data_IF_316108156508
#
_entry.id   IF_316108156508
#
_cell.length_a   1.000
_cell.length_b   1.000
_cell.length_c   1.000
_cell.angle_alpha   90.00
_cell.angle_beta   90.00
_cell.angle_gamma   90.00
#
_symmetry.space_group_name_H-M   'P 1'
#
loop_
_entity.id
_entity.type
_entity.pdbx_description
1 polymer ?
#
# COMPACT_ATOMS: atom_id res chain seq x y z
N UNK A 1 -0.69 -10.27 5.99
CA UNK A 1 0.06 -9.90 4.96
C UNK A 1 -1.25 -8.88 4.25
N UNK A 2 -1.12 -9.93 3.25
CA UNK A 2 -1.92 -9.15 1.62
C UNK A 2 -3.08 -8.44 1.75
N UNK A 3 -3.77 -9.15 2.38
CA UNK A 3 -5.22 -8.30 2.49
C UNK A 3 -5.08 -6.63 3.19
N UNK A 4 -4.18 -6.55 3.90
CA UNK A 4 -4.10 -5.03 4.67
C UNK A 4 -3.57 -4.65 3.04
N UNK A 5 -2.04 -4.79 2.32
CA UNK A 5 -1.66 -4.65 1.21
C UNK A 5 -2.43 -4.19 0.58
N UNK A 6 -3.66 -5.14 0.04
CA UNK A 6 -3.92 -5.06 -1.29
C UNK A 6 -5.42 -4.61 -1.28
N UNK A 7 -6.27 -4.73 -0.07
CA UNK A 7 -7.68 -3.77 -0.13
C UNK A 7 -7.82 -3.24 1.22
N UNK A 8 -6.83 -2.99 2.09
CA UNK A 8 -6.90 -2.26 3.76
C UNK A 8 -7.75 -3.01 4.41
N UNK A 9 -6.60 -2.60 5.49
CA UNK A 9 -7.90 -3.30 6.84
C UNK A 9 -7.98 -2.11 8.00
N UNK A 10 -9.11 -2.45 8.71
CA UNK A 10 -9.18 -1.62 9.75
C UNK A 10 -7.92 -1.52 10.47
N UNK A 11 -7.40 0.12 11.03
CA UNK A 11 -6.22 0.26 11.84
C UNK A 11 -6.59 -0.35 13.46
N UNK A 12 -7.51 -0.62 13.82
CA UNK A 12 -8.24 -0.68 15.07
C UNK A 12 -9.14 -1.14 15.13
N UNK A 13 -9.82 -1.95 15.95
CA UNK A 13 -11.24 -2.36 16.12
C UNK A 13 -12.45 -1.34 16.17
N UNK A 14 -11.74 -0.34 17.04
CA UNK A 14 -12.75 0.77 17.91
C UNK A 14 -12.50 1.94 16.90
N UNK A 15 -12.04 1.97 15.26
CA UNK A 15 -12.04 2.96 14.98
C UNK A 15 -12.42 3.23 13.32
N UNK A 16 -12.69 3.20 12.14
CA UNK A 16 -12.66 3.34 10.91
C UNK A 16 -12.13 4.09 10.20
N UNK A 17 -11.20 4.07 10.89
CA UNK A 17 -9.58 3.86 9.85
C UNK A 17 -9.08 3.16 9.25
N UNK A 18 -8.82 3.05 7.90
CA UNK A 18 -8.27 1.89 7.05
C UNK A 18 -6.38 2.39 7.07
N UNK A 19 -6.07 1.32 7.03
CA UNK A 19 -4.49 1.46 6.84
C UNK A 19 -3.97 0.33 5.66
N UNK A 20 -2.94 0.62 4.52
CA UNK A 20 -2.89 0.00 3.17
C UNK A 20 -4.16 -0.08 2.29
N UNK A 21 -4.22 -0.60 1.40
CA UNK A 21 -5.09 -0.78 0.17
C UNK A 21 -4.42 0.24 -0.73
N UNK A 22 -3.72 -0.32 -1.61
CA UNK A 22 -2.73 -0.49 -2.33
C UNK A 22 -3.26 -1.24 -4.30
N UNK A 23 -4.44 -2.07 -4.06
CA UNK A 23 -4.83 -2.87 -5.31
C UNK A 23 -5.50 -1.68 -5.98
N UNK A 24 -4.95 -2.37 -7.36
CA UNK A 24 -6.23 -1.45 -8.54
C UNK A 24 -7.51 -1.86 -8.34
N UNK A 25 -7.98 -3.07 -7.38
CA UNK A 25 -8.80 -3.42 -7.75
C UNK A 25 -10.05 -2.81 -6.55
N UNK A 26 -9.72 -1.65 -5.90
CA UNK A 26 -10.36 -0.31 -5.00
C UNK A 26 -10.79 0.48 -6.23
N UNK A 27 -11.87 0.07 -6.12
CA UNK A 27 -12.57 0.97 -7.77
C UNK A 27 -14.08 0.63 -7.73
N UNK A 28 -15.07 1.49 -8.01
CA UNK A 28 -16.32 1.82 -8.70
C UNK A 28 -17.26 0.25 -8.94
N UNK A 29 -16.55 -0.39 -9.88
CA UNK A 29 -16.87 -2.05 -10.21
C UNK A 29 -16.73 -2.98 -8.69
N UNK A 30 -16.05 -2.88 -7.64
CA UNK A 30 -15.97 -3.47 -6.48
C UNK A 30 -16.86 -2.72 -5.54
N UNK A 31 -18.31 -3.28 -5.42
CA UNK A 31 -19.45 -2.96 -3.86
C UNK A 31 -18.82 -2.61 -2.77
N UNK A 32 -17.84 -2.92 -2.09
CA UNK A 32 -17.25 -3.03 -1.21
C UNK A 32 -16.61 -1.27 -0.83
N UNK A 33 -16.47 -0.49 -2.46
CA UNK A 33 -15.88 0.14 -2.25
C UNK A 33 -16.29 1.52 -2.48
N UNK A 34 -16.30 2.39 -2.54
CA UNK A 34 -16.59 3.83 -3.70
C UNK A 34 -15.43 4.61 -3.24
N UNK A 35 -15.28 4.74 -4.87
CA UNK A 35 -13.39 5.57 -5.37
C UNK A 35 -13.79 6.33 -5.69
N UNK A 36 -12.73 7.97 -5.86
CA UNK A 36 -12.68 8.66 -6.79
C UNK A 36 -11.29 8.74 -7.23
N UNK A 37 -10.74 8.19 -8.80
CA UNK A 37 -9.72 8.93 -8.56
C UNK A 37 -9.21 10.32 -9.08
N UNK A 38 -7.82 10.64 -8.28
CA UNK A 38 -7.68 12.14 -8.02
C UNK A 38 -6.46 12.19 -9.08
N UNK A 39 -5.63 11.18 -9.41
CA UNK A 39 -4.51 11.65 -10.59
C UNK A 39 -3.84 10.38 -11.16
N UNK A 40 -3.50 9.79 -12.10
CA UNK A 40 -2.43 9.31 -12.86
C UNK A 40 -0.89 9.49 -12.80
N UNK A 41 0.20 8.98 -12.21
CA UNK A 41 1.40 9.37 -12.10
C UNK A 41 2.00 9.02 -13.58
N UNK A 42 3.05 9.10 -13.57
CA UNK A 42 3.83 8.96 -14.95
C UNK A 42 4.46 7.27 -15.41
N UNK A 43 4.41 6.66 -14.06
CA UNK A 43 4.58 5.33 -13.53
C UNK A 43 3.14 4.17 -13.95
N UNK A 44 1.86 5.09 -14.18
CA UNK A 44 1.12 4.11 -14.53
C UNK A 44 0.05 3.95 -12.98
N UNK A 45 0.95 4.56 -11.73
CA UNK A 45 0.03 4.36 -10.36
C UNK A 45 -1.13 5.19 -10.28
N UNK A 46 -2.12 5.06 -9.57
CA UNK A 46 -2.71 5.55 -9.64
C UNK A 46 -2.87 6.67 -7.92
N UNK A 47 -2.95 8.34 -7.77
CA UNK A 47 -3.85 8.42 -6.20
C UNK A 47 -5.15 8.35 -6.86
N UNK A 48 -5.50 8.10 -5.52
CA UNK A 48 -7.04 7.72 -5.21
C UNK A 48 -7.12 8.44 -3.37
N UNK A 49 -8.58 8.71 -3.72
CA UNK A 49 -9.51 8.59 -2.37
C UNK A 49 -10.25 7.40 -2.32
N UNK A 50 -10.42 6.67 -0.91
CA UNK A 50 -11.59 6.00 -1.17
C UNK A 50 -12.33 5.56 0.26
N UNK A 51 -13.88 5.17 -0.16
CA UNK A 51 -14.41 4.62 1.47
C UNK A 51 -14.53 3.09 1.58
N UNK A 52 -14.11 2.27 2.11
CA UNK A 52 -14.51 0.74 2.32
C UNK A 52 -15.74 0.39 3.20
N UNK A 53 -16.36 -0.20 2.27
CA UNK A 53 -17.82 -1.14 3.47
C UNK A 53 -16.71 -1.91 4.35
N UNK A 54 -17.18 -2.22 5.90
CA UNK A 54 -16.21 -2.82 6.67
C UNK A 54 -16.98 -3.67 6.98
N UNK A 55 -18.18 -4.75 6.22
CA UNK A 55 -18.86 -5.34 6.54
C UNK A 55 -19.12 -5.76 7.80
N UNK A 56 -19.58 -5.03 8.69
CA UNK A 56 -20.25 -4.69 10.01
C UNK A 56 -21.05 -3.94 10.33
N UNK A 57 -21.70 -3.35 9.13
CA UNK A 57 -22.62 -2.35 9.08
C UNK A 57 -22.24 -0.78 9.54
N UNK A 58 -20.65 -0.68 9.38
CA UNK A 58 -20.05 0.49 9.67
C UNK A 58 -19.32 0.81 7.65
N UNK A 59 -18.46 2.04 7.64
CA UNK A 59 -18.07 2.76 7.07
C UNK A 59 -16.85 3.06 7.12
N UNK A 60 -15.80 2.86 6.17
CA UNK A 60 -14.45 3.71 6.66
C UNK A 60 -14.50 5.11 6.64
N UNK A 61 -13.40 5.93 7.38
CA UNK A 61 -13.25 7.34 6.95
C UNK A 61 -13.00 7.25 5.68
N UNK A 62 -12.93 7.92 4.67
CA UNK A 62 -12.15 8.65 3.05
C UNK A 62 -10.83 8.29 3.64
N UNK A 63 -10.12 7.83 3.18
CA UNK A 63 -9.07 7.48 2.73
C UNK A 63 -8.19 7.74 1.60
N UNK A 64 -7.30 8.69 1.38
CA UNK A 64 -5.82 8.68 0.74
C UNK A 64 -4.99 7.42 0.02
N UNK A 65 -5.07 7.35 -0.94
CA UNK A 65 -3.45 6.10 -1.15
C UNK A 65 -3.30 6.61 -2.76
N UNK A 66 -2.15 5.73 -2.77
CA UNK A 66 -1.30 5.73 -4.25
C UNK A 66 -1.43 3.78 -4.21
N UNK A 67 -2.31 3.69 -5.79
CA UNK A 67 -2.53 1.85 -5.75
C UNK A 67 -1.71 1.80 -6.90
N UNK A 68 -1.43 0.30 -7.10
CA UNK A 68 -0.53 -0.09 -8.39
C UNK A 68 -1.37 0.25 -9.72
N UNK A 69 -0.72 0.13 -10.67
CA UNK A 69 -1.61 0.23 -11.67
C UNK A 69 -2.29 -0.83 -12.26
N UNK A 70 -2.83 -0.71 -13.24
CA UNK A 70 -4.12 -1.03 -13.52
C UNK A 70 -3.77 -2.48 -14.12
N UNK A 71 -2.71 -2.79 -14.73
CA UNK A 71 -2.19 -3.82 -15.25
C UNK A 71 -1.53 -5.00 -14.41
N UNK A 72 -1.12 -4.76 -13.30
CA UNK A 72 -1.28 -5.43 -11.68
C UNK A 72 -2.00 -6.29 -11.37
N UNK A 73 -1.89 -7.40 -11.42
CA UNK A 73 -3.01 -8.35 -10.15
C UNK A 73 -2.25 -8.23 -8.96
N UNK A 74 -3.04 -8.85 -8.29
CA UNK A 74 -3.10 -9.21 -6.78
C UNK A 74 -1.76 -9.99 -6.37
N UNK A 75 -1.40 -10.84 -7.41
CA UNK A 75 -0.17 -12.23 -7.48
C UNK A 75 1.04 -11.14 -7.56
N UNK A 76 1.21 -10.50 -8.44
CA UNK A 76 2.20 -9.22 -9.08
C UNK A 76 2.63 -8.55 -7.66
N UNK A 77 1.70 -8.04 -7.35
CA UNK A 77 1.42 -7.16 -6.42
C UNK A 77 2.28 -7.44 -5.45
N UNK A 78 2.33 -8.24 -4.49
CA UNK A 78 2.26 -9.33 -3.33
C UNK A 78 3.51 -10.21 -3.76
N UNK A 79 4.17 -10.53 -4.52
CA UNK A 79 5.15 -10.98 -5.14
C UNK A 79 6.49 -9.91 -4.95
N UNK A 80 6.10 -9.10 -5.54
CA UNK A 80 6.77 -7.89 -5.63
C UNK A 80 7.22 -7.00 -4.59
N UNK A 81 6.36 -6.78 -3.38
CA UNK A 81 6.48 -6.57 -2.21
C UNK A 81 6.85 -7.19 -1.80
N UNK A 82 7.17 -8.89 -1.78
CA UNK A 82 8.03 -9.86 -0.89
C UNK A 82 9.12 -9.94 -1.37
N UNK A 83 9.65 -9.50 -2.52
CA UNK A 83 10.97 -9.80 -3.41
C UNK A 83 11.94 -7.97 -3.23
N UNK A 84 11.12 -7.19 -3.35
CA UNK A 84 11.41 -6.03 -2.46
C UNK A 84 11.84 -6.17 -1.15
N UNK A 85 11.10 -6.70 0.00
CA UNK A 85 11.49 -6.98 1.02
C UNK A 85 12.68 -7.76 1.54
N UNK A 86 12.92 -8.47 0.75
CA UNK A 86 13.91 -9.62 0.52
C UNK A 86 15.33 -8.96 0.06
N UNK A 87 15.57 -7.67 -0.30
CA UNK A 87 16.23 -6.70 -0.65
C UNK A 87 16.84 -6.38 0.38
N UNK A 88 18.40 -6.34 0.20
CA UNK A 88 19.38 -5.53 1.51
C UNK A 88 18.74 -4.15 2.01
N UNK A 89 18.53 -4.12 3.18
CA UNK A 89 17.86 -2.96 4.18
C UNK A 89 18.80 -1.63 3.91
N UNK A 90 17.92 -0.59 3.14
CA UNK A 90 18.73 0.91 3.11
C UNK A 90 18.61 1.61 4.16
N UNK A 91 18.18 1.50 5.55
CA UNK A 91 17.97 2.15 6.42
C UNK A 91 17.51 0.81 7.93
N UNK A 92 17.56 1.19 8.60
CA UNK A 92 17.47 0.73 10.25
C UNK A 92 16.32 1.63 11.68
N UNK A 93 15.49 1.18 11.87
CA UNK A 93 14.65 2.53 12.15
C UNK A 93 15.16 1.87 13.98
N UNK A 94 15.45 3.14 14.81
CA UNK A 94 15.98 2.77 16.08
C UNK A 94 15.18 2.55 17.18
N UNK A 95 14.08 2.84 17.13
CA UNK A 95 13.28 2.37 18.14
C UNK A 95 12.87 1.17 18.27
N UNK A 96 12.80 0.54 17.17
CA UNK A 96 11.91 -0.95 16.95
C UNK A 96 12.91 -1.84 16.04
N UNK A 97 13.72 -1.51 16.12
CA UNK A 97 14.69 -2.49 14.73
C UNK A 97 13.99 -2.95 13.38
N UNK A 98 12.64 -2.11 12.95
CA UNK A 98 11.85 -2.38 11.41
C UNK A 98 13.29 -2.04 10.18
N UNK A 99 13.23 -3.11 9.60
CA UNK A 99 14.28 -2.43 7.94
C UNK A 99 13.29 -1.77 7.09
N UNK A 100 13.68 -0.79 5.61
CA UNK A 100 13.20 -0.27 4.95
C UNK A 100 13.96 -0.27 4.05
N UNK A 101 13.44 -0.59 2.81
CA UNK A 101 13.36 -1.56 1.50
C UNK A 101 13.03 -0.74 0.81
N UNK A 102 13.24 -0.09 -0.57
CA UNK A 102 13.02 0.02 -1.91
C UNK A 102 13.68 -0.34 -2.89
N UNK A 103 13.13 -0.90 -3.86
CA UNK A 103 13.45 -0.63 -5.48
C UNK A 103 12.39 -1.19 -6.23
N UNK A 104 12.82 -0.88 -7.62
CA UNK A 104 12.03 -0.37 -9.01
C UNK A 104 11.57 -1.69 -9.41
N UNK A 105 10.36 -1.86 -9.84
CA UNK A 105 9.89 -3.32 -10.38
C UNK A 105 9.10 -3.06 -11.26
N UNK A 106 9.44 -2.86 -12.99
CA UNK A 106 8.61 -2.99 -14.31
C UNK A 106 8.08 -1.52 -14.28
N UNK A 107 9.56 -0.30 -13.49
CA UNK A 107 8.95 1.26 -13.86
C UNK A 107 8.11 1.57 -12.39
N UNK A 108 7.65 0.89 -11.57
CA UNK A 108 7.28 1.26 -10.14
C UNK A 108 8.15 1.25 -9.31
N UNK A 109 8.43 2.06 -8.23
CA UNK A 109 8.95 2.28 -7.20
C UNK A 109 8.18 1.61 -6.09
N UNK A 110 8.54 0.87 -5.30
CA UNK A 110 7.54 0.30 -4.59
C UNK A 110 8.84 0.54 -3.23
N UNK A 111 7.98 1.16 -2.26
CA UNK A 111 8.75 0.89 -0.54
C UNK A 111 8.31 0.07 0.72
N UNK A 112 8.68 -0.85 1.25
CA UNK A 112 8.75 -1.89 1.85
C UNK A 112 9.24 -1.71 3.18
N UNK A 113 8.71 -2.08 4.10
CA UNK A 113 9.12 -1.89 6.07
C UNK A 113 8.81 -3.58 6.40
N UNK A 114 10.04 -3.61 6.70
CA UNK A 114 10.26 -5.18 7.65
C UNK A 114 10.43 -4.90 9.05
N UNK A 115 9.58 -5.79 9.85
CA UNK A 115 10.07 -5.88 11.16
C UNK A 115 10.41 -7.53 11.46
N UNK A 116 11.37 -7.91 11.57
CA UNK A 116 12.33 -9.09 11.60
C UNK A 116 12.17 -9.85 10.01
N UNK A 117 11.09 -10.90 9.71
CA UNK A 117 11.05 -11.48 8.29
C UNK A 117 9.44 -10.60 7.73
N UNK A 118 9.05 -9.95 9.06
CA UNK A 118 6.87 -10.14 8.81
C UNK A 118 7.17 -8.49 7.74
N UNK A 119 6.90 -8.27 6.70
CA UNK A 119 6.43 -7.10 5.72
C UNK A 119 5.25 -6.61 6.66
N UNK A 120 5.73 -5.57 7.51
CA UNK A 120 4.62 -4.90 8.36
C UNK A 120 4.06 -3.09 7.28
N UNK A 121 4.51 -3.36 6.38
CA UNK A 121 4.16 -2.54 5.21
C UNK A 121 4.66 -2.75 3.90
N UNK A 122 4.00 -2.32 2.40
CA UNK A 122 4.69 -2.16 1.44
C UNK A 122 3.24 -1.50 0.47
N UNK A 123 4.08 -0.74 -0.17
CA UNK A 123 3.10 0.27 -1.45
C UNK A 123 4.15 0.90 -2.07
N UNK A 124 3.27 1.39 -3.11
CA UNK A 124 3.78 2.00 -4.56
C UNK A 124 4.04 3.67 -4.06
N UNK A 125 5.26 4.36 -4.02
CA UNK A 125 5.36 5.58 -4.11
C UNK A 125 5.10 6.48 -4.85
N UNK A 126 4.46 6.16 -6.33
CA UNK A 126 4.02 6.84 -7.42
C UNK A 126 4.84 7.62 -8.07
N UNK A 127 6.01 7.87 -7.74
CA UNK A 127 7.25 8.72 -8.18
C UNK A 127 9.10 7.55 -8.05
N UNK A 128 9.78 7.95 -8.89
CA UNK A 128 11.40 7.51 -8.26
C UNK A 128 11.69 8.60 -6.95
N UNK A 129 12.18 8.16 -6.30
CA UNK A 129 13.04 8.89 -5.04
C UNK A 129 11.35 9.44 -4.20
N UNK A 130 11.01 8.84 -4.08
CA UNK A 130 10.03 9.25 -2.95
C UNK A 130 10.62 9.57 -1.70
N UNK A 131 10.53 10.72 -0.89
CA UNK A 131 10.65 10.44 0.65
C UNK A 131 10.35 9.39 1.12
N UNK A 132 11.26 9.14 2.49
CA UNK A 132 11.29 7.69 3.32
C UNK A 132 10.08 8.07 4.20
N UNK A 133 9.25 7.82 4.70
CA UNK A 133 8.35 7.62 5.25
C UNK A 133 9.06 7.98 6.14
N UNK A 134 7.70 8.44 7.18
CA UNK A 134 8.77 9.36 9.05
C UNK A 134 9.24 8.54 9.53
N UNK A 135 10.38 8.59 10.25
CA UNK A 135 10.84 7.28 11.39
C UNK A 135 12.39 6.98 10.46
N UNK A 136 12.18 7.19 8.94
CA UNK A 136 13.77 6.35 8.25
C UNK A 136 14.40 6.95 7.67
#
# INVERSE_FOLDING_TARGET
MENKILEGRRKSPTKNEVIGGHSPNINNNNNIFAAEELSVNPDGTKNIKFIKDLQDGNISKIKKSTIFPDSWNDSKIIDSIKNVGDSPAGSVRQRDGATFHRQIIDGVEIDVIKLGDDVISGYPTGKVNAPKPSGF
#
